data_IF_251828276237
#
_entry.id   IF_251828276237
#
_cell.length_a   1.000
_cell.length_b   1.000
_cell.length_c   1.000
_cell.angle_alpha   90.00
_cell.angle_beta   90.00
_cell.angle_gamma   90.00
#
_symmetry.space_group_name_H-M   'P 1'
#
loop_
_entity.id
_entity.type
_entity.pdbx_description
1 polymer ?
#
# COMPACT_ATOMS: atom_id res chain seq x y z
N UNK A 1 -4.45 -15.69 12.57
CA UNK A 1 -4.09 -15.34 11.72
C UNK A 1 -4.89 -14.16 11.69
N UNK A 2 -4.50 -13.05 12.23
CA UNK A 2 -5.23 -11.84 12.64
C UNK A 2 -5.95 -11.57 11.38
N UNK A 3 -7.44 -10.73 11.31
CA UNK A 3 -8.27 -10.07 10.49
C UNK A 3 -8.76 -9.07 10.42
N UNK A 4 -7.98 -8.22 8.95
CA UNK A 4 -8.44 -6.98 9.57
C UNK A 4 -9.19 -6.19 7.88
N UNK A 5 -9.10 -5.09 8.13
CA UNK A 5 -10.36 -4.66 6.78
C UNK A 5 -9.82 -5.12 5.47
N UNK A 6 -8.44 -4.90 5.13
CA UNK A 6 -7.72 -5.03 4.13
C UNK A 6 -7.88 -7.24 3.93
N UNK A 7 -7.96 -7.66 4.84
CA UNK A 7 -8.37 -8.76 4.15
C UNK A 7 -9.21 -9.37 3.98
N UNK A 8 -10.04 -8.63 4.04
CA UNK A 8 -12.26 -8.40 3.85
C UNK A 8 -11.94 -8.06 2.80
N UNK A 9 -11.48 -6.63 2.03
CA UNK A 9 -11.10 -5.85 0.90
C UNK A 9 -10.28 -7.61 0.00
N UNK A 10 -9.79 -8.14 0.41
CA UNK A 10 -9.05 -9.27 -0.37
C UNK A 10 -10.32 -10.22 -0.65
N UNK A 11 -10.91 -10.54 0.39
CA UNK A 11 -12.09 -11.71 0.46
C UNK A 11 -13.19 -11.18 -0.56
N UNK A 12 -13.15 -10.04 -0.74
CA UNK A 12 -14.49 -9.10 -1.68
C UNK A 12 -15.58 -9.04 -0.53
N UNK A 13 -15.24 -9.24 1.12
CA UNK A 13 -16.25 -9.30 2.10
C UNK A 13 -16.88 -7.51 2.18
N UNK A 14 -16.47 -6.71 1.67
CA UNK A 14 -16.21 -5.10 2.06
C UNK A 14 -15.59 -4.29 0.41
N UNK A 15 -16.05 -3.44 0.14
CA UNK A 15 -16.35 -2.72 -1.13
C UNK A 15 -14.94 -2.05 -1.24
N UNK A 16 -13.71 -1.67 -2.53
CA UNK A 16 -13.28 -0.50 -2.16
C UNK A 16 -13.02 -0.33 -3.81
N UNK A 17 -12.18 0.58 -4.20
CA UNK A 17 -12.19 1.02 -5.60
C UNK A 17 -10.88 0.57 -5.49
N UNK A 18 -10.62 -0.49 -6.48
CA UNK A 18 -9.99 -1.42 -6.80
C UNK A 18 -9.14 -1.06 -8.30
N UNK A 19 -8.05 -0.59 -8.00
CA UNK A 19 -7.10 0.00 -9.86
C UNK A 19 -6.20 -0.66 -10.13
N UNK A 20 -5.96 -1.69 -9.53
CA UNK A 20 -4.81 -2.70 -9.75
C UNK A 20 -5.10 -4.06 -9.46
N UNK A 21 -4.73 -5.38 -9.94
CA UNK A 21 -4.84 -7.00 -8.85
C UNK A 21 -4.24 -7.63 -9.65
N UNK A 22 -3.01 -8.57 -9.04
CA UNK A 22 -2.67 -9.56 -10.18
C UNK A 22 -2.46 -10.44 -8.43
N UNK A 23 -1.83 -11.87 -9.09
CA UNK A 23 -2.06 -13.23 -7.85
C UNK A 23 -1.27 -12.55 -6.56
N UNK A 24 -0.55 -11.45 -6.57
CA UNK A 24 0.31 -11.36 -5.00
C UNK A 24 -0.28 -9.89 -4.82
N UNK A 25 -0.67 -8.90 -5.29
CA UNK A 25 -1.76 -7.91 -4.93
C UNK A 25 -2.69 -7.24 -5.40
N UNK A 26 -3.12 -6.40 -4.76
CA UNK A 26 -4.04 -5.73 -4.63
C UNK A 26 -3.75 -4.19 -4.39
N UNK A 27 -4.31 -3.27 -5.44
CA UNK A 27 -4.46 -1.61 -4.92
C UNK A 27 -5.75 -0.99 -4.96
N UNK A 28 -5.83 -0.12 -4.22
CA UNK A 28 -6.78 0.11 -4.32
C UNK A 28 -7.30 1.69 -3.19
N UNK A 29 -8.36 2.83 -3.92
CA UNK A 29 -7.83 3.98 -2.84
C UNK A 29 -7.95 4.13 -1.75
N UNK A 30 -7.30 4.71 -1.29
CA UNK A 30 -7.72 5.23 0.38
C UNK A 30 -9.00 6.28 0.65
N UNK A 31 -9.96 5.80 1.66
CA UNK A 31 -11.14 6.29 1.53
C UNK A 31 -10.87 7.60 2.48
N UNK A 32 -9.99 7.72 2.90
CA UNK A 32 -9.66 9.12 3.84
C UNK A 32 -8.63 9.63 3.44
N UNK A 33 -8.13 10.31 2.21
CA UNK A 33 -7.17 10.49 1.69
C UNK A 33 -6.10 11.24 2.05
N UNK A 34 -4.78 11.44 2.05
CA UNK A 34 -4.36 12.58 2.48
C UNK A 34 -3.12 13.43 1.52
N UNK A 35 -3.83 12.74 0.32
CA UNK A 35 -3.59 13.67 -0.85
C UNK A 35 -4.30 13.86 -2.14
N UNK A 36 -4.21 14.23 -3.13
CA UNK A 36 -4.93 14.45 -4.13
C UNK A 36 -5.57 12.45 -4.76
N UNK A 37 -4.02 12.14 -4.96
CA UNK A 37 -4.01 10.87 -5.49
C UNK A 37 -3.81 10.14 -4.02
N UNK A 38 -4.29 9.39 -3.38
CA UNK A 38 -4.28 8.19 -2.67
C UNK A 38 -4.45 7.20 -2.61
N UNK A 39 -3.35 6.33 -2.87
CA UNK A 39 -3.63 4.38 -3.33
C UNK A 39 -2.48 3.62 -2.42
N UNK A 40 -3.42 2.61 -2.26
CA UNK A 40 -2.72 1.83 -1.14
C UNK A 40 -2.62 0.61 -1.95
N UNK A 41 -1.19 -0.29 -1.83
CA UNK A 41 -0.69 -1.57 -2.58
C UNK A 41 -0.94 -2.08 -1.11
N UNK A 42 -1.46 -3.30 -1.23
CA UNK A 42 -1.43 -4.12 -0.39
C UNK A 42 -1.26 -6.43 -0.66
N UNK A 43 -0.20 -6.53 -0.30
CA UNK A 43 0.12 -8.18 -0.82
C UNK A 43 -1.18 -8.63 -0.06
N UNK A 44 -1.79 -10.00 -1.38
CA UNK A 44 -2.67 -10.72 -0.57
C UNK A 44 -2.39 -12.03 0.35
N UNK A 45 -0.66 -12.43 0.59
CA UNK A 45 -0.49 -13.00 1.78
C UNK A 45 -0.53 -12.24 3.01
N UNK A 46 -0.30 -12.42 4.17
CA UNK A 46 -0.68 -11.58 5.23
C UNK A 46 0.74 -11.25 5.41
N UNK A 47 0.61 -10.11 5.56
CA UNK A 47 2.38 -9.98 6.34
C UNK A 47 1.80 -8.85 7.47
N UNK A 48 2.22 -8.65 8.37
CA UNK A 48 1.85 -7.68 9.19
C UNK A 48 2.29 -6.39 8.98
N UNK A 49 3.32 -6.53 9.20
CA UNK A 49 4.62 -5.43 8.80
C UNK A 49 5.97 -5.91 8.30
N UNK A 50 6.77 -4.76 7.97
CA UNK A 50 8.24 -4.65 7.34
C UNK A 50 8.89 -5.83 8.27
N UNK A 51 8.73 -5.52 9.64
CA UNK A 51 9.61 -6.08 11.31
C UNK A 51 9.61 -7.86 10.42
N UNK A 52 7.91 -7.59 10.13
CA UNK A 52 7.84 -9.63 10.53
C UNK A 52 7.81 -9.98 9.00
N UNK A 53 8.38 -9.30 7.85
CA UNK A 53 8.71 -10.33 6.99
C UNK A 53 9.68 -11.14 6.79
N UNK A 54 9.62 -12.06 6.51
CA UNK A 54 11.13 -13.16 6.20
C UNK A 54 11.67 -13.15 4.99
N UNK A 55 13.21 -13.17 5.03
CA UNK A 55 14.16 -13.22 4.24
C UNK A 55 13.60 -13.65 2.84
N UNK A 56 12.22 -15.15 2.77
CA UNK A 56 11.75 -15.59 2.05
C UNK A 56 11.11 -14.89 1.06
N UNK A 57 10.30 -13.68 1.47
CA UNK A 57 9.39 -12.79 1.21
C UNK A 57 9.93 -11.75 0.45
N UNK A 58 11.49 -11.40 0.25
CA UNK A 58 12.01 -10.86 -0.59
C UNK A 58 11.51 -10.45 -2.13
N UNK A 59 11.05 -11.66 -3.20
CA UNK A 59 10.38 -11.64 -4.59
C UNK A 59 8.76 -10.87 -3.83
N UNK A 60 8.49 -11.30 -2.60
CA UNK A 60 7.04 -10.43 -2.84
C UNK A 60 7.58 -9.16 -2.48
N UNK A 61 8.26 -8.42 -2.03
CA UNK A 61 8.30 -7.56 -1.16
C UNK A 61 8.64 -6.69 -2.61
N UNK A 62 9.55 -7.07 -3.47
CA UNK A 62 10.35 -6.07 -4.94
C UNK A 62 9.07 -6.39 -5.58
N UNK A 63 8.24 -7.52 -5.63
CA UNK A 63 6.91 -7.16 -6.80
C UNK A 63 5.69 -6.24 -6.43
N UNK A 64 5.78 -5.93 -4.93
CA UNK A 64 5.20 -4.46 -4.14
C UNK A 64 5.55 -3.27 -5.32
N UNK A 65 7.01 -3.20 -4.63
CA UNK A 65 7.47 -2.13 -5.36
C UNK A 65 7.00 -1.68 -6.37
N UNK A 66 7.22 -2.72 -7.31
CA UNK A 66 7.11 -2.68 -9.09
C UNK A 66 5.76 -2.08 -9.14
N UNK A 67 5.23 -2.70 -8.37
CA UNK A 67 3.49 -2.56 -8.67
C UNK A 67 3.07 -1.24 -8.48
N UNK A 68 3.67 -0.64 -7.18
CA UNK A 68 3.49 0.65 -6.46
C UNK A 68 3.52 1.59 -8.23
N UNK A 69 5.30 1.06 -9.01
CA UNK A 69 5.43 2.23 -9.54
C UNK A 69 4.35 1.61 -11.35
N UNK A 70 4.33 0.49 -11.20
CA UNK A 70 3.35 0.88 -12.34
C UNK A 70 1.70 1.71 -11.96
N UNK A 71 1.41 1.11 -10.85
CA UNK A 71 -0.34 1.93 -10.57
C UNK A 71 -0.05 3.55 -10.56
N UNK A 72 1.49 3.85 -9.89
CA UNK A 72 1.53 5.03 -10.17
C UNK A 72 1.31 5.79 -11.52
N UNK A 73 2.08 4.94 -12.62
CA UNK A 73 2.33 5.21 -14.41
C UNK A 73 0.88 5.55 -14.44
N UNK A 74 -0.36 4.25 -14.34
CA UNK A 74 -1.22 4.68 -14.50
C UNK A 74 -2.02 5.57 -14.00
N UNK A 75 -1.99 6.17 -12.88
CA UNK A 75 -2.52 7.47 -12.07
C UNK A 75 -2.02 8.54 -12.69
N UNK A 76 -0.95 8.34 -13.74
CA UNK A 76 -0.03 9.82 -14.21
C UNK A 76 0.04 10.66 -13.19
N UNK A 77 1.27 10.17 -12.61
CA UNK A 77 1.64 10.39 -11.64
C UNK A 77 3.25 10.91 -12.20
N UNK A 78 3.10 11.88 -13.01
CA UNK A 78 4.33 12.06 -13.60
C UNK A 78 5.49 12.85 -13.24
N UNK A 79 4.99 13.68 -12.50
CA UNK A 79 5.87 14.66 -11.64
C UNK A 79 6.15 14.10 -10.26
N UNK A 80 6.47 12.60 -10.14
CA UNK A 80 6.90 12.11 -8.87
C UNK A 80 5.53 11.94 -7.76
N UNK A 81 6.06 11.05 -6.41
CA UNK A 81 5.24 10.81 -5.49
C UNK A 81 5.81 10.52 -4.51
N UNK A 82 5.31 10.18 -3.18
CA UNK A 82 6.02 9.48 -2.10
C UNK A 82 5.71 8.46 -1.90
N UNK A 83 6.24 7.16 -2.02
CA UNK A 83 6.24 5.79 -1.05
C UNK A 83 5.91 5.50 0.32
N UNK A 84 5.25 5.70 1.42
CA UNK A 84 5.38 5.29 2.49
C UNK A 84 5.16 3.82 2.67
N UNK A 85 5.64 3.66 3.92
CA UNK A 85 5.50 2.16 4.57
C UNK A 85 5.92 2.24 5.64
N UNK A 86 4.79 2.15 6.86
CA UNK A 86 5.00 2.70 8.22
C UNK A 86 5.15 1.26 8.74
N UNK A 87 5.98 1.26 9.83
CA UNK A 87 5.94 -0.46 10.83
C UNK A 87 5.90 0.40 12.34
N UNK A 88 4.49 -0.47 12.35
CA UNK A 88 4.85 -0.07 13.89
C UNK A 88 4.04 0.70 14.70
N UNK A 89 4.35 1.04 15.36
CA UNK A 89 3.28 1.70 16.62
C UNK A 89 4.00 3.28 16.09
N UNK A 90 5.54 3.18 16.86
CA UNK A 90 5.75 4.88 16.49
C UNK A 90 5.85 5.12 14.96
N UNK A 91 5.77 4.22 14.10
CA UNK A 91 5.67 4.75 12.34
C UNK A 91 4.06 5.31 12.14
N UNK A 92 3.32 4.84 12.34
CA UNK A 92 1.85 5.37 12.62
C UNK A 92 1.28 4.08 11.75
N UNK A 93 1.44 3.14 12.13
CA UNK A 93 0.82 1.91 11.43
C UNK A 93 -0.53 1.87 12.13
N UNK A 94 -1.69 2.00 11.20
CA UNK A 94 -3.25 1.60 12.06
C UNK A 94 -4.05 1.04 11.16
N UNK A 95 -3.35 0.03 10.66
CA UNK A 95 -3.69 -1.64 10.04
C UNK A 95 -2.83 -2.18 9.91
N UNK A 96 -2.91 -3.22 10.83
CA UNK A 96 -1.89 -4.87 11.08
C UNK A 96 -1.76 -5.54 10.05
N UNK A 97 -2.16 -4.91 8.60
CA UNK A 97 -1.60 -5.83 7.28
C UNK A 97 -0.73 -4.79 6.43
N UNK A 98 0.54 -5.46 6.24
CA UNK A 98 1.48 -4.67 4.86
C UNK A 98 1.12 -3.96 4.25
N UNK A 99 0.56 -2.45 4.35
CA UNK A 99 0.39 -1.65 3.08
C UNK A 99 1.45 -0.48 2.59
N UNK A 100 1.65 -0.04 1.32
CA UNK A 100 2.27 0.66 0.65
C UNK A 100 1.74 1.75 0.01
N UNK A 101 2.00 3.46 0.86
CA UNK A 101 1.01 4.13 0.49
C UNK A 101 1.46 4.77 -0.76
N UNK A 102 0.50 5.25 -1.94
CA UNK A 102 1.55 6.17 -2.95
C UNK A 102 0.17 7.56 -2.97
N UNK A 103 1.25 8.43 -2.53
CA UNK A 103 0.81 9.92 -1.75
C UNK A 103 1.18 10.97 -3.46
N UNK A 104 0.24 11.47 -4.01
CA UNK A 104 0.81 12.20 -5.09
C UNK A 104 -0.27 13.30 -5.52
N UNK A 105 -0.10 14.13 -6.40
CA UNK A 105 -1.04 15.20 -7.26
C UNK A 105 -0.49 16.25 -6.09
N UNK A 106 -0.01 16.35 -5.16
CA UNK A 106 0.77 17.88 -4.47
C UNK A 106 2.55 17.46 -3.86
N UNK A 107 2.98 18.52 -4.02
CA UNK A 107 4.53 18.67 -3.25
C UNK A 107 4.34 18.63 -1.79
N UNK A 108 4.86 17.15 -1.31
CA UNK A 108 5.58 16.24 -0.75
C UNK A 108 6.52 17.64 0.34
N UNK A 109 6.72 17.85 1.85
CA UNK A 109 7.20 18.33 2.02
C UNK A 109 8.59 17.74 3.13
N UNK A 110 9.60 18.22 3.30
CA UNK A 110 10.83 17.73 4.64
C UNK A 110 10.78 17.93 5.37
N UNK A 111 11.26 18.06 6.48
CA UNK A 111 10.61 16.11 7.21
C UNK A 111 9.68 15.94 6.89
N UNK A 112 9.42 14.70 6.37
CA UNK A 112 8.39 13.77 6.37
C UNK A 112 7.29 13.42 7.04
N UNK A 113 7.71 13.84 7.92
CA UNK A 113 6.65 13.75 8.86
C UNK A 113 6.01 14.77 10.34
#
# INVERSE_FOLDING_TARGET
MSETIFSKIIRREIPANIVYEDDLCLAFTDINPQAPTHILVIPKQFIKCIDTALDDDQTLLGHLLLTVKKVAANANLSNGYRIVINNGNDGGQTVDHLHLHILGDRKMQWPPG
#
